data_IF_876418836548
#
_entry.id   IF_876418836548
#
_cell.length_a   1.000
_cell.length_b   1.000
_cell.length_c   1.000
_cell.angle_alpha   90.00
_cell.angle_beta   90.00
_cell.angle_gamma   90.00
#
_symmetry.space_group_name_H-M   'P 1'
#
loop_
_entity.id
_entity.type
_entity.pdbx_description
1 polymer ?
#
# COMPACT_ATOMS: atom_id res chain seq x y z
N UNK A 1 5.66 8.73 -29.37
CA UNK A 1 5.55 8.31 -28.11
C UNK A 1 5.55 9.18 -26.99
N UNK A 2 3.82 9.04 -26.54
CA UNK A 2 3.37 10.11 -25.44
C UNK A 2 4.21 10.45 -24.36
N UNK A 3 4.56 11.50 -23.97
CA UNK A 3 5.29 11.13 -22.86
C UNK A 3 4.44 10.93 -21.35
N UNK A 4 5.04 10.39 -20.42
CA UNK A 4 4.05 9.60 -19.34
C UNK A 4 3.84 10.75 -18.56
N UNK A 5 2.71 11.64 -17.91
CA UNK A 5 2.60 12.18 -17.06
C UNK A 5 1.64 11.45 -15.84
N UNK A 6 1.91 12.03 -14.48
CA UNK A 6 1.39 11.28 -13.56
C UNK A 6 1.10 12.59 -12.65
N UNK A 7 -0.43 12.34 -11.52
CA UNK A 7 -0.95 13.82 -10.93
C UNK A 7 -0.04 13.96 -9.95
N UNK A 8 0.41 14.41 -9.61
CA UNK A 8 1.34 14.71 -8.58
C UNK A 8 0.71 15.55 -6.98
N UNK A 9 -0.11 14.44 -5.87
CA UNK A 9 -0.25 15.64 -4.99
C UNK A 9 0.18 16.26 -4.36
N UNK A 10 0.69 16.75 -4.08
CA UNK A 10 2.21 17.90 -3.86
C UNK A 10 2.00 18.72 -4.06
N UNK A 11 1.55 19.13 -5.93
CA UNK A 11 1.63 20.14 -6.40
C UNK A 11 0.27 20.26 -7.14
N UNK A 12 -0.65 19.33 -6.95
CA UNK A 12 -2.34 19.26 -7.42
C UNK A 12 -2.36 18.87 -8.79
N UNK A 13 -1.51 18.91 -9.54
CA UNK A 13 -1.27 19.31 -11.19
C UNK A 13 -0.68 18.01 -11.76
N UNK A 14 -0.68 17.47 -13.11
CA UNK A 14 -0.23 16.34 -13.79
C UNK A 14 0.91 16.78 -13.97
N UNK A 15 2.10 15.73 -13.99
CA UNK A 15 3.69 16.10 -13.87
C UNK A 15 4.07 15.29 -15.28
N UNK A 16 5.47 15.64 -15.67
CA UNK A 16 6.20 14.72 -16.68
C UNK A 16 6.90 13.35 -15.80
N UNK A 17 6.70 12.84 -15.70
CA UNK A 17 7.12 11.46 -14.95
C UNK A 17 8.92 11.24 -15.46
N UNK A 18 9.80 11.98 -14.46
CA UNK A 18 11.62 11.57 -14.67
C UNK A 18 11.69 10.59 -13.15
N UNK A 19 12.12 9.22 -13.94
CA UNK A 19 12.83 8.49 -12.77
C UNK A 19 14.11 9.18 -12.44
N UNK A 20 14.38 8.58 -10.59
CA UNK A 20 15.43 9.32 -10.31
C UNK A 20 16.82 8.63 -11.21
N UNK A 21 16.75 7.24 -11.40
CA UNK A 21 17.84 6.62 -12.21
C UNK A 21 16.91 6.03 -13.55
N UNK A 22 17.85 6.18 -14.74
CA UNK A 22 17.30 6.27 -16.06
C UNK A 22 17.19 4.45 -15.87
N UNK A 23 15.66 4.02 -16.24
CA UNK A 23 15.17 3.19 -16.69
C UNK A 23 14.93 2.40 -15.47
N UNK A 24 14.92 2.52 -14.24
CA UNK A 24 14.07 2.22 -12.96
C UNK A 24 13.45 3.07 -12.13
N UNK A 25 12.19 1.97 -11.52
CA UNK A 25 11.53 3.01 -11.03
C UNK A 25 11.82 2.44 -9.50
N UNK A 26 11.34 2.92 -8.42
CA UNK A 26 11.21 2.69 -6.66
C UNK A 26 9.55 2.67 -6.64
N UNK A 27 8.98 2.35 -6.19
CA UNK A 27 6.83 2.46 -6.14
C UNK A 27 6.91 1.99 -5.02
N UNK A 28 6.58 2.54 -3.90
CA UNK A 28 6.02 2.34 -2.32
C UNK A 28 4.44 2.23 -2.44
N UNK A 29 3.74 1.60 -2.01
CA UNK A 29 2.45 1.95 -1.61
C UNK A 29 2.03 1.16 -0.62
N UNK A 30 1.34 1.93 0.56
CA UNK A 30 0.72 1.43 1.82
C UNK A 30 -0.04 0.18 1.41
N UNK A 31 0.14 -0.93 2.25
CA UNK A 31 -0.65 -2.01 2.78
C UNK A 31 -1.64 -2.23 3.75
N UNK A 32 -2.19 -3.20 3.84
CA UNK A 32 -3.39 -3.40 4.88
C UNK A 32 -3.00 -2.98 6.58
N UNK A 33 -3.39 -3.20 6.99
CA UNK A 33 -3.69 -3.42 8.50
C UNK A 33 -4.05 -4.40 8.56
N UNK A 34 -3.69 -5.66 9.06
CA UNK A 34 -4.35 -7.01 8.56
C UNK A 34 -4.97 -7.27 10.81
N UNK A 35 -5.74 -6.85 10.83
CA UNK A 35 -6.47 -6.59 11.88
C UNK A 35 -8.18 -7.32 11.69
N UNK A 36 -8.15 -7.19 10.09
CA UNK A 36 -9.68 -7.89 9.43
C UNK A 36 -9.57 -8.07 8.54
N UNK A 37 -10.54 -8.48 7.51
CA UNK A 37 -10.55 -9.34 6.43
C UNK A 37 -10.77 -7.73 5.48
N UNK A 38 -9.67 -7.48 4.31
CA UNK A 38 -9.48 -6.94 3.07
C UNK A 38 -10.90 -6.57 2.31
N UNK A 39 -11.21 -5.52 2.59
CA UNK A 39 -12.55 -4.93 1.97
C UNK A 39 -12.70 -4.33 0.49
N UNK A 40 -13.92 -4.18 -0.27
CA UNK A 40 -13.52 -3.94 -1.31
C UNK A 40 -12.69 -2.75 -1.64
N UNK A 41 -12.92 -2.10 -1.14
CA UNK A 41 -12.00 -0.02 -0.93
C UNK A 41 -10.68 -0.92 -1.04
N UNK A 42 -10.32 -1.37 0.01
CA UNK A 42 -8.64 -1.38 0.15
C UNK A 42 -8.35 -2.17 -1.53
N UNK A 43 -8.88 -3.31 -2.11
CA UNK A 43 -8.77 -4.31 -3.57
C UNK A 43 -8.70 -3.03 -4.67
N UNK A 44 -9.66 -2.14 -4.70
CA UNK A 44 -9.26 -1.36 -5.26
C UNK A 44 -8.39 -0.29 -5.44
N UNK A 45 -8.27 0.24 -4.06
CA UNK A 45 -6.23 0.66 -4.74
C UNK A 45 -5.46 -0.43 -5.00
N UNK A 46 -5.43 -1.63 -4.61
CA UNK A 46 -4.41 -2.52 -5.14
C UNK A 46 -4.50 -2.44 -6.30
N UNK A 47 -5.33 -3.13 -6.52
CA UNK A 47 -5.67 -3.40 -8.19
C UNK A 47 -5.25 -1.96 -9.25
N UNK A 48 -5.73 -0.27 -8.58
CA UNK A 48 -5.14 0.52 -9.54
C UNK A 48 -3.65 0.64 -9.48
N UNK A 49 -2.89 0.31 -8.23
CA UNK A 49 -1.32 0.43 -8.41
C UNK A 49 -1.14 -0.97 -8.66
N UNK A 50 -1.40 -2.25 -9.19
CA UNK A 50 -1.23 -3.37 -10.11
C UNK A 50 -1.15 -2.40 -11.66
N UNK A 51 -2.50 -1.94 -11.68
CA UNK A 51 -2.40 -1.50 -12.86
C UNK A 51 -1.07 -0.49 -13.31
N UNK A 52 -0.66 0.06 -12.91
CA UNK A 52 0.12 1.40 -12.74
C UNK A 52 1.58 0.56 -12.60
N UNK A 53 1.85 -0.45 -11.92
CA UNK A 53 2.85 -1.24 -12.05
C UNK A 53 2.97 -2.00 -12.95
N UNK A 54 1.98 -2.69 -13.54
CA UNK A 54 1.80 -3.56 -15.11
C UNK A 54 2.10 -2.03 -16.10
N UNK A 55 1.84 -1.18 -15.89
CA UNK A 55 2.12 -0.01 -16.98
C UNK A 55 3.32 0.18 -17.35
N UNK A 56 4.29 0.74 -16.05
CA UNK A 56 5.30 0.68 -16.10
C UNK A 56 6.60 -0.56 -16.46
N UNK A 57 6.05 -1.86 -16.62
CA UNK A 57 6.71 -2.96 -17.07
C UNK A 57 6.70 -2.29 -18.59
N UNK A 58 5.27 -2.51 -18.84
CA UNK A 58 4.75 -2.36 -20.55
C UNK A 58 5.77 -1.66 -21.18
N UNK A 59 6.32 -0.19 -20.08
CA UNK A 59 6.62 0.79 -21.04
C UNK A 59 8.24 0.76 -20.89
N UNK A 60 8.35 -0.67 -20.12
CA UNK A 60 10.28 -0.85 -20.42
C UNK A 60 11.03 -0.53 -19.14
N UNK A 61 10.15 -0.17 -17.96
CA UNK A 61 11.29 0.54 -16.77
C UNK A 61 11.17 -1.22 -16.47
N UNK A 62 12.38 -1.27 -15.69
CA UNK A 62 12.62 -1.95 -14.56
C UNK A 62 11.86 -1.73 -13.41
N UNK A 63 11.15 -1.84 -12.96
CA UNK A 63 10.17 -1.39 -11.43
C UNK A 63 10.76 -2.41 -10.30
N UNK A 64 10.63 -1.75 -9.17
CA UNK A 64 11.06 -1.83 -7.92
C UNK A 64 9.65 -1.87 -6.59
N UNK A 65 8.82 -2.81 -6.66
CA UNK A 65 7.81 -2.25 -6.12
C UNK A 65 7.48 -3.10 -5.04
N UNK A 66 7.22 -2.21 -3.55
CA UNK A 66 7.45 -2.33 -2.43
C UNK A 66 6.15 -2.05 -1.59
N UNK A 67 5.21 -3.16 -1.00
CA UNK A 67 4.33 -3.09 -0.30
C UNK A 67 4.30 -3.60 0.78
N UNK A 68 4.48 -2.63 2.04
CA UNK A 68 4.22 -3.30 3.66
C UNK A 68 3.10 -3.90 4.24
N UNK A 69 2.92 -4.63 4.92
CA UNK A 69 1.97 -5.44 5.82
C UNK A 69 1.96 -4.89 7.12
N UNK A 70 1.16 -4.04 7.87
CA UNK A 70 0.80 -3.41 8.78
C UNK A 70 0.59 -4.47 9.56
N UNK A 71 1.43 -5.25 10.27
CA UNK A 71 1.36 -5.91 11.65
C UNK A 71 1.62 -5.48 13.04
N UNK A 72 1.87 -4.46 13.19
CA UNK A 72 1.71 -4.18 14.53
C UNK A 72 1.87 -2.44 14.39
N UNK A 73 0.55 -1.92 16.07
CA UNK A 73 0.45 -0.85 15.47
C UNK A 73 -1.03 -0.57 14.74
N UNK A 74 -0.60 0.77 14.37
CA UNK A 74 -1.64 1.82 13.83
C UNK A 74 -2.76 2.43 14.48
N UNK A 75 -1.95 2.82 15.19
CA UNK A 75 -2.42 3.61 16.34
C UNK A 75 -3.42 5.15 15.56
N UNK A 76 -4.84 5.68 15.88
CA UNK A 76 -5.43 6.34 15.26
C UNK A 76 -5.06 7.76 16.09
N UNK A 77 -4.72 7.58 16.78
CA UNK A 77 -4.61 8.73 18.26
C UNK A 77 -4.23 7.89 19.83
N UNK A 78 -3.47 8.90 20.51
CA UNK A 78 -2.71 8.63 21.44
C UNK A 78 -2.85 7.79 22.87
N UNK A 79 -4.11 7.61 22.93
CA UNK A 79 -5.49 7.50 23.74
C UNK A 79 -6.30 5.93 22.82
N UNK A 80 -5.65 5.92 21.78
CA UNK A 80 -6.53 4.67 21.42
C UNK A 80 -5.91 3.44 20.99
N UNK A 81 -6.55 2.27 21.88
CA UNK A 81 -5.97 0.65 21.27
C UNK A 81 -5.66 0.45 20.19
N UNK A 82 -4.73 -0.16 20.23
CA UNK A 82 -4.17 -0.67 18.59
C UNK A 82 -5.40 -1.73 18.17
N UNK A 83 -5.76 -2.15 17.07
CA UNK A 83 -6.76 -2.15 16.29
C UNK A 83 -6.67 -4.19 16.32
N UNK A 84 -5.81 -4.26 16.43
CA UNK A 84 -4.43 -5.66 16.38
C UNK A 84 -5.20 -6.02 18.17
N UNK A 85 -4.75 -5.23 18.62
CA UNK A 85 -4.73 -5.66 20.33
C UNK A 85 -6.13 -5.78 20.62
N UNK A 86 -7.21 -4.58 19.82
CA UNK A 86 -8.88 -4.68 20.46
C UNK A 86 -9.25 -6.06 19.48
N UNK A 87 -8.53 -6.48 19.08
CA UNK A 87 -9.41 -7.93 18.16
C UNK A 87 -8.76 -9.12 18.63
N UNK A 88 -7.92 -8.82 19.09
CA UNK A 88 -7.21 -10.24 19.84
C UNK A 88 -8.01 -10.44 21.04
N UNK A 89 -7.84 -8.99 21.56
CA UNK A 89 -9.07 -9.69 23.36
C UNK A 89 -10.52 -9.97 23.05
N UNK A 90 -11.12 -9.23 21.29
CA UNK A 90 -12.33 -10.08 21.87
C UNK A 90 -12.70 -11.33 20.93
N UNK A 91 -11.60 -11.88 20.55
CA UNK A 91 -11.14 -12.93 19.89
C UNK A 91 -10.64 -14.41 20.85
N UNK A 92 -10.01 -13.74 22.16
CA UNK A 92 -9.53 -14.12 23.17
C UNK A 92 -8.26 -14.90 22.67
N UNK A 93 -7.73 -14.71 21.57
CA UNK A 93 -6.36 -15.11 20.93
C UNK A 93 -5.18 -14.02 20.70
N UNK A 94 -4.24 -15.00 20.75
CA UNK A 94 -3.13 -13.71 20.61
C UNK A 94 -2.72 -13.05 19.94
N UNK A 95 -2.45 -11.71 19.23
CA UNK A 95 -2.34 -10.48 18.52
C UNK A 95 -1.54 -11.18 17.13
N UNK A 96 -0.83 -12.09 17.54
CA UNK A 96 0.45 -12.10 16.23
C UNK A 96 -0.66 -14.02 15.70
N UNK A 97 -2.28 -14.03 16.29
CA UNK A 97 -2.97 -15.02 15.53
C UNK A 97 -3.51 -14.50 14.90
N UNK A 98 -4.10 -13.03 15.15
CA UNK A 98 -4.87 -12.43 14.64
C UNK A 98 -4.22 -11.67 12.76
N UNK A 99 -2.95 -11.34 12.84
CA UNK A 99 -2.15 -11.37 12.08
C UNK A 99 -1.75 -11.74 11.12
N UNK A 100 -1.50 -12.97 11.80
CA UNK A 100 -1.11 -14.45 10.74
C UNK A 100 -2.94 -14.32 10.38
N UNK A 101 -3.66 -14.76 10.67
CA UNK A 101 -5.27 -15.01 10.33
C UNK A 101 -5.72 -13.68 8.94
N UNK A 102 -5.21 -12.52 9.00
CA UNK A 102 -5.69 -11.76 7.88
C UNK A 102 -4.30 -11.46 7.19
N UNK A 103 -3.64 -12.18 7.30
CA UNK A 103 -2.26 -11.74 5.71
C UNK A 103 -2.65 -12.44 5.02
#
# INVERSE_FOLDING_TARGET
>A
MQDLKIYNTLSGKKELFKPITKGFVGMYVCGPTVYSNVHLGNVRTFMSFDMIYRYFLHLGYKVRYVRNITDAGHLTDDNSEDKISTKARLEKIEPMEVVQRYT
#
